data_IF_851617751432
#
_entry.id   IF_851617751432
#
_cell.length_a   1.000
_cell.length_b   1.000
_cell.length_c   1.000
_cell.angle_alpha   90.00
_cell.angle_beta   90.00
_cell.angle_gamma   90.00
#
_symmetry.space_group_name_H-M   'P 1'
#
loop_
_entity.id
_entity.type
_entity.pdbx_description
1 polymer ?
#
# COMPACT_ATOMS: atom_id res chain seq x y z
N UNK A 1 -3.50 -10.62 1.62
CA UNK A 1 -3.20 -8.83 2.24
C UNK A 1 -3.12 -8.62 3.83
N UNK A 2 -4.02 -9.15 4.60
CA UNK A 2 -3.87 -9.22 6.03
C UNK A 2 -2.13 -9.77 6.56
N UNK A 3 -1.88 -10.54 6.31
CA UNK A 3 -0.23 -11.28 6.73
C UNK A 3 0.88 -10.00 6.02
N UNK A 4 0.33 -9.07 4.98
CA UNK A 4 1.21 -7.90 4.80
C UNK A 4 1.23 -7.02 5.18
N UNK A 5 0.38 -6.90 6.70
CA UNK A 5 -0.18 -5.68 7.19
C UNK A 5 -1.29 -4.76 7.07
N UNK A 6 -1.95 -4.48 5.40
CA UNK A 6 -3.43 -4.29 5.18
C UNK A 6 -4.33 -4.00 6.21
N UNK A 7 -4.70 -3.15 6.72
CA UNK A 7 -5.95 -2.62 7.97
C UNK A 7 -7.19 -2.31 7.34
N UNK A 8 -7.51 -2.38 5.87
CA UNK A 8 -8.92 -1.77 5.56
C UNK A 8 -8.93 -2.86 3.87
N UNK A 9 -10.09 -3.58 4.09
CA UNK A 9 -10.17 -4.90 3.47
C UNK A 9 -11.71 -4.47 2.42
N UNK A 10 -11.94 -4.82 1.26
CA UNK A 10 -13.13 -5.01 0.24
C UNK A 10 -13.85 -5.71 0.34
N UNK A 11 -15.41 -6.06 0.62
CA UNK A 11 -16.34 -7.21 0.35
C UNK A 11 -17.13 -6.83 -0.16
N UNK A 12 -16.99 -7.32 -1.28
CA UNK A 12 -18.10 -6.78 -2.68
C UNK A 12 -19.31 -8.26 -2.30
N UNK A 13 -20.28 -7.71 -1.50
CA UNK A 13 -20.91 -9.15 -1.23
C UNK A 13 -22.29 -9.07 -2.21
N UNK A 14 -22.68 -10.43 -2.48
CA UNK A 14 -24.25 -10.38 -3.41
C UNK A 14 -25.00 -11.28 -2.63
N UNK A 15 -26.02 -11.64 -3.33
CA UNK A 15 -26.80 -12.79 -3.06
C UNK A 15 -26.58 -14.05 -4.05
N UNK A 16 -26.07 -14.48 -3.03
CA UNK A 16 -25.50 -16.34 -3.51
C UNK A 16 -26.94 -17.26 -2.92
N UNK A 17 -26.72 -18.57 -3.64
CA UNK A 17 -27.39 -20.10 -3.44
C UNK A 17 -27.88 -20.16 -1.97
N UNK A 18 -28.43 -20.91 -2.11
CA UNK A 18 -29.10 -21.54 -0.55
C UNK A 18 -29.48 -20.48 0.65
N UNK A 19 -29.47 -19.09 0.14
CA UNK A 19 -29.12 -18.03 1.26
C UNK A 19 -28.07 -17.79 1.90
N UNK A 20 -27.38 -18.12 1.31
CA UNK A 20 -25.89 -17.61 2.01
C UNK A 20 -25.18 -16.85 0.72
N UNK A 21 -24.60 -15.37 1.15
CA UNK A 21 -24.41 -14.13 0.56
C UNK A 21 -22.79 -14.53 0.22
N UNK A 22 -22.68 -14.44 -0.99
CA UNK A 22 -21.09 -14.56 -1.61
C UNK A 22 -20.29 -13.45 -1.98
N UNK A 23 -18.92 -13.45 -2.05
CA UNK A 23 -18.45 -12.14 -2.38
C UNK A 23 -17.70 -12.63 -4.27
N UNK A 24 -17.96 -11.90 -4.81
CA UNK A 24 -17.27 -11.19 -6.21
C UNK A 24 -17.30 -9.99 -6.37
N UNK A 25 -16.35 -10.05 -7.86
CA UNK A 25 -16.33 -8.65 -8.53
C UNK A 25 -17.78 -9.11 -9.52
N UNK A 26 -18.62 -7.76 -9.06
CA UNK A 26 -20.15 -7.93 -9.73
C UNK A 26 -20.19 -7.94 -11.17
N UNK A 27 -21.00 -8.23 -12.38
CA UNK A 27 -21.14 -8.04 -13.14
C UNK A 27 -19.75 -9.15 -14.51
N UNK A 28 -18.65 -9.14 -13.66
CA UNK A 28 -17.97 -10.53 -13.91
C UNK A 28 -17.59 -11.51 -13.87
N UNK A 29 -16.71 -12.22 -15.05
CA UNK A 29 -16.66 -13.80 -14.71
C UNK A 29 -15.41 -14.09 -13.52
N UNK A 30 -15.32 -13.22 -12.51
CA UNK A 30 -14.50 -13.72 -11.39
C UNK A 30 -15.16 -14.59 -10.51
N UNK A 31 -14.62 -16.03 -10.16
CA UNK A 31 -14.67 -17.25 -9.07
C UNK A 31 -15.57 -16.26 -7.74
N UNK A 32 -16.63 -16.93 -7.43
CA UNK A 32 -17.16 -17.04 -6.04
C UNK A 32 -16.72 -17.22 -5.14
N UNK A 33 -16.79 -16.68 -3.60
CA UNK A 33 -16.40 -17.40 -2.98
C UNK A 33 -17.44 -16.80 -1.38
N UNK A 34 -17.61 -18.06 -0.38
CA UNK A 34 -18.54 -17.95 1.05
C UNK A 34 -18.67 -16.45 1.74
N UNK A 35 -19.23 -15.46 1.93
CA UNK A 35 -19.11 -14.24 2.87
C UNK A 35 -18.74 -15.07 3.38
N UNK A 36 -19.11 -16.42 4.80
CA UNK A 36 -18.55 -16.87 5.58
C UNK A 36 -17.50 -17.43 6.31
N UNK A 37 -17.29 -17.49 4.65
CA UNK A 37 -15.27 -18.41 4.60
C UNK A 37 -14.46 -17.14 4.94
N UNK A 38 -15.02 -15.93 4.38
CA UNK A 38 -14.19 -14.70 4.26
C UNK A 38 -13.81 -14.38 5.09
N UNK A 39 -15.04 -14.25 6.21
CA UNK A 39 -15.28 -13.79 7.83
C UNK A 39 -14.09 -14.39 8.80
N UNK A 40 -13.98 -15.89 8.55
CA UNK A 40 -13.67 -16.83 8.92
C UNK A 40 -12.26 -16.43 8.60
N UNK A 41 -11.61 -16.48 7.66
CA UNK A 41 -10.48 -16.04 7.34
C UNK A 41 -10.25 -14.78 8.01
N UNK A 42 -10.93 -13.51 7.93
CA UNK A 42 -10.86 -12.43 8.24
C UNK A 42 -10.07 -12.33 9.89
N UNK A 43 -11.18 -13.57 10.80
CA UNK A 43 -11.18 -13.88 12.04
C UNK A 43 -9.81 -13.93 12.93
N UNK A 44 -9.26 -14.51 11.60
CA UNK A 44 -7.74 -15.88 12.05
C UNK A 44 -6.49 -14.70 11.57
N UNK A 45 -6.28 -13.62 10.92
CA UNK A 45 -5.40 -12.85 10.41
C UNK A 45 -5.29 -11.95 10.94
N UNK A 46 -6.32 -10.48 11.18
CA UNK A 46 -6.83 -9.51 11.71
C UNK A 46 -5.41 -8.87 12.06
N UNK A 47 -5.43 -9.58 13.16
CA UNK A 47 -4.14 -9.07 14.64
C UNK A 47 -3.02 -9.96 14.29
N UNK A 48 -2.46 -10.63 13.32
CA UNK A 48 -1.39 -11.71 13.30
C UNK A 48 -0.31 -10.71 13.64
N UNK A 49 0.13 -9.40 12.34
CA UNK A 49 0.52 -8.91 11.95
C UNK A 49 0.92 -7.35 12.63
N UNK A 50 -0.12 -6.63 13.46
CA UNK A 50 -0.59 -5.50 13.90
C UNK A 50 -1.47 -5.64 14.76
N UNK A 51 -1.50 -5.15 15.59
CA UNK A 51 -2.58 -4.99 16.89
C UNK A 51 -3.72 -3.99 16.44
N UNK A 52 -3.53 -2.96 15.69
CA UNK A 52 -4.59 -2.27 15.35
C UNK A 52 -5.46 -2.39 14.63
N UNK A 53 -6.96 -1.36 14.79
CA UNK A 53 -7.79 -2.04 13.81
C UNK A 53 -8.27 -2.34 12.32
N UNK A 54 -8.82 -3.17 12.18
CA UNK A 54 -9.25 -3.74 10.50
C UNK A 54 -11.01 -2.86 10.61
N UNK A 55 -10.99 -2.34 9.21
CA UNK A 55 -11.88 -1.17 8.64
C UNK A 55 -12.08 -3.01 6.91
N UNK A 56 -13.28 -3.37 7.91
CA UNK A 56 -14.18 -3.96 6.47
C UNK A 56 -14.93 -2.69 5.50
N UNK A 57 -14.59 -2.74 4.46
CA UNK A 57 -15.41 -1.93 3.32
C UNK A 57 -16.63 -2.81 2.62
N UNK A 58 -17.96 -3.00 2.71
CA UNK A 58 -18.87 -3.62 2.66
C UNK A 58 -19.34 -2.61 1.63
N UNK A 59 -19.56 -3.07 0.33
CA UNK A 59 -20.83 -3.21 -1.16
C UNK A 59 -21.03 -3.91 -1.04
N UNK A 60 -22.52 -3.65 -0.52
CA UNK A 60 -23.75 -4.18 -0.50
C UNK A 60 -24.97 -4.37 -1.43
N UNK A 61 -24.65 -5.42 -2.13
CA UNK A 61 -25.96 -6.02 -3.26
C UNK A 61 -26.92 -6.71 -2.69
N UNK A 62 -26.57 -7.08 -1.72
CA UNK A 62 -27.46 -8.36 -0.90
C UNK A 62 -29.28 -7.51 -0.85
N UNK A 63 -29.79 -9.04 -1.26
CA UNK A 63 -31.22 -8.38 -0.80
C UNK A 63 -31.35 -8.56 0.86
N UNK A 64 -32.47 -7.68 0.92
CA UNK A 64 -32.60 -8.02 3.12
C UNK A 64 -32.81 -9.26 3.69
N UNK A 65 -33.04 -10.34 3.06
CA UNK A 65 -32.62 -11.29 3.84
C UNK A 65 -31.46 -12.01 3.88
N UNK A 66 -30.42 -11.46 2.45
CA UNK A 66 -29.27 -12.57 2.93
C UNK A 66 -28.40 -11.36 3.40
N UNK A 67 -28.46 -10.03 3.57
CA UNK A 67 -28.45 -8.85 4.82
C UNK A 67 -28.52 -9.29 5.73
N UNK A 68 -29.51 -9.35 6.34
CA UNK A 68 -30.03 -10.53 8.05
C UNK A 68 -28.60 -11.58 8.22
N UNK A 69 -28.68 -12.42 6.80
CA UNK A 69 -27.80 -13.85 7.12
C UNK A 69 -26.18 -13.19 6.98
N UNK A 70 -26.23 -12.12 6.54
CA UNK A 70 -24.20 -11.23 6.54
C UNK A 70 -24.29 -10.91 7.77
N UNK A 71 -25.35 -9.87 8.60
CA UNK A 71 -25.19 -9.65 10.15
C UNK A 71 -25.28 -10.52 10.88
N UNK A 72 -25.60 -11.62 10.86
CA UNK A 72 -25.91 -12.69 12.01
C UNK A 72 -24.36 -13.32 11.71
N UNK A 73 -23.78 -13.59 10.53
CA UNK A 73 -22.33 -13.81 10.24
C UNK A 73 -21.35 -12.95 10.94
N UNK A 74 -21.36 -11.73 10.65
CA UNK A 74 -20.40 -10.67 11.05
C UNK A 74 -20.63 -11.02 12.64
N UNK A 75 -22.02 -11.08 13.04
CA UNK A 75 -21.80 -11.00 14.83
C UNK A 75 -21.17 -12.38 15.30
N UNK A 76 -21.80 -13.70 14.56
CA UNK A 76 -21.46 -15.08 14.81
C UNK A 76 -19.47 -15.53 15.02
N UNK A 77 -19.33 -15.05 13.74
CA UNK A 77 -17.70 -15.23 13.62
C UNK A 77 -17.02 -13.88 13.68
N UNK A 78 -17.08 -12.84 13.89
CA UNK A 78 -16.45 -11.89 14.33
C UNK A 78 -16.46 -11.88 16.18
N UNK A 79 -17.43 -12.13 16.38
CA UNK A 79 -17.70 -12.03 17.63
C UNK A 79 -17.63 -10.75 18.84
N UNK A 80 -16.45 -10.60 19.64
CA UNK A 80 -16.47 -9.75 20.27
C UNK A 80 -14.95 -8.65 19.88
N UNK A 81 -14.74 -8.88 18.67
CA UNK A 81 -13.28 -8.48 17.74
C UNK A 81 -14.50 -7.20 16.93
N UNK A 82 -15.71 -7.25 16.66
CA UNK A 82 -16.84 -6.71 15.93
C UNK A 82 -17.04 -5.66 16.46
N UNK A 83 -16.86 -4.37 16.31
CA UNK A 83 -17.22 -2.99 17.11
C UNK A 83 -18.59 -2.69 16.66
N UNK A 84 -19.78 -2.99 17.50
CA UNK A 84 -21.03 -2.55 17.25
C UNK A 84 -21.93 -1.56 17.84
N UNK A 85 -20.64 -1.28 18.56
CA UNK A 85 -21.72 -0.02 19.30
C UNK A 85 -20.48 1.42 19.22
N UNK A 86 -20.91 2.53 19.44
CA UNK A 86 -19.81 3.50 19.68
C UNK A 86 -19.19 3.47 20.87
N UNK A 87 -17.74 3.38 21.03
CA UNK A 87 -16.90 3.79 22.23
C UNK A 87 -17.16 4.91 23.42
N UNK A 88 -17.29 4.72 24.76
CA UNK A 88 -17.65 5.70 25.83
C UNK A 88 -17.15 6.86 25.45
N UNK A 89 -17.47 8.26 24.94
CA UNK A 89 -16.34 9.13 25.96
C UNK A 89 -16.21 9.49 24.44
N UNK A 90 -16.38 9.01 23.27
CA UNK A 90 -15.90 9.33 21.99
C UNK A 90 -17.14 10.22 20.68
N UNK A 91 -17.21 11.58 20.98
CA UNK A 91 -18.22 12.61 21.06
C UNK A 91 -18.15 13.26 19.62
N UNK A 92 -16.86 13.90 19.77
CA UNK A 92 -16.44 15.16 18.88
C UNK A 92 -15.55 14.53 17.99
N UNK A 93 -14.99 13.50 18.06
CA UNK A 93 -13.87 13.43 17.07
C UNK A 93 -13.87 11.31 16.49
N UNK A 94 -13.46 11.54 15.71
CA UNK A 94 -12.91 9.42 15.34
C UNK A 94 -12.00 9.26 16.63
N UNK A 95 -12.05 7.76 17.09
CA UNK A 95 -11.45 7.36 17.80
C UNK A 95 -10.40 6.86 17.25
N UNK A 96 -8.84 7.10 18.41
CA UNK A 96 -7.80 6.75 17.36
C UNK A 96 -7.53 5.56 17.91
N UNK A 97 -6.20 4.76 16.94
CA UNK A 97 -6.04 3.72 16.74
C UNK A 97 -5.90 2.68 17.74
N UNK A 98 -5.73 3.52 19.19
CA UNK A 98 -5.29 2.47 20.35
C UNK A 98 -6.45 2.41 21.20
N UNK A 99 -7.15 3.35 21.01
CA UNK A 99 -8.92 3.16 21.47
C UNK A 99 -9.75 1.61 21.00
N UNK A 100 -8.91 1.60 19.49
CA UNK A 100 -9.90 0.38 18.61
C UNK A 100 -8.80 -0.81 18.36
N UNK A 101 -7.77 -1.19 19.33
CA UNK A 101 -7.04 -2.03 19.35
C UNK A 101 -8.05 -3.51 19.51
N UNK A 102 -7.59 -4.12 18.54
CA UNK A 102 -8.35 -5.58 18.33
C UNK A 102 -9.88 -5.44 17.90
N UNK A 103 -10.45 -4.49 17.46
CA UNK A 103 -11.50 -4.08 16.72
C UNK A 103 -11.80 -4.27 15.41
N UNK A 104 -12.61 -4.65 14.70
CA UNK A 104 -13.18 -4.98 13.37
C UNK A 104 -14.40 -4.01 13.13
N UNK A 105 -14.36 -2.49 12.41
CA UNK A 105 -15.02 -1.84 12.75
C UNK A 105 -15.68 -2.01 10.90
N UNK A 106 -16.96 -1.72 10.64
CA UNK A 106 -17.58 -1.53 9.56
C UNK A 106 -17.64 -0.57 8.59
N UNK A 107 -17.49 -0.05 7.30
CA UNK A 107 -17.93 0.82 6.61
C UNK A 107 -18.82 0.27 5.68
N UNK A 108 -19.51 1.45 5.42
CA UNK A 108 -21.06 0.90 4.25
C UNK A 108 -21.83 2.06 4.67
N UNK A 109 -23.17 1.63 3.55
CA UNK A 109 -24.47 2.77 4.14
C UNK A 109 -24.72 2.38 5.36
N UNK A 110 -25.45 3.84 5.74
CA UNK A 110 -26.17 3.31 6.90
C UNK A 110 -27.73 4.21 6.66
N UNK A 111 -28.53 3.30 6.91
CA UNK A 111 -29.83 3.72 6.77
C UNK A 111 -30.37 4.87 7.92
N UNK A 112 -30.51 6.04 7.87
CA UNK A 112 -31.16 7.52 8.01
C UNK A 112 -30.06 8.56 8.47
N UNK A 113 -29.37 8.67 7.52
CA UNK A 113 -28.31 9.86 8.00
C UNK A 113 -28.98 11.03 8.45
N UNK A 114 -28.98 12.11 9.09
CA UNK A 114 -29.99 13.25 10.09
C UNK A 114 -30.89 13.83 9.37
N UNK A 115 -32.49 13.57 9.84
CA UNK A 115 -32.99 14.60 9.57
C UNK A 115 -32.11 15.58 10.64
N UNK A 116 -32.13 16.63 10.41
CA UNK A 116 -32.11 17.90 11.33
C UNK A 116 -33.57 18.05 11.71
N UNK A 117 -34.27 18.22 12.92
CA UNK A 117 -35.46 18.20 13.73
C UNK A 117 -35.96 19.88 13.10
N UNK A 118 -36.36 19.40 11.79
CA UNK A 118 -37.69 20.94 11.23
C UNK A 118 -37.52 20.96 9.96
N UNK A 119 -37.77 20.04 8.94
CA UNK A 119 -37.80 21.03 7.57
C UNK A 119 -38.53 19.72 6.81
N UNK A 120 -39.36 20.50 6.47
CA UNK A 120 -40.48 19.78 5.07
C UNK A 120 -39.77 19.31 3.98
N UNK A 121 -40.63 17.32 3.80
CA UNK A 121 -39.93 17.02 2.54
C UNK A 121 -40.04 18.04 1.07
N UNK A 122 -38.64 18.10 1.05
CA UNK A 122 -37.98 18.31 -0.34
C UNK A 122 -37.40 17.32 -0.89
N UNK A 123 -37.59 17.21 -2.47
CA UNK A 123 -36.79 16.42 -3.40
C UNK A 123 -35.45 17.20 -2.91
N UNK A 124 -34.06 16.51 -2.58
CA UNK A 124 -32.81 17.18 -3.38
C UNK A 124 -31.61 16.04 -3.75
N UNK A 125 -31.60 16.22 -4.90
CA UNK A 125 -30.88 15.85 -5.60
C UNK A 125 -29.17 16.90 -5.33
N UNK A 126 -28.38 15.80 -4.80
CA UNK A 126 -27.68 15.95 -3.89
C UNK A 126 -26.30 16.36 -5.67
N UNK A 127 -26.52 18.03 -5.53
CA UNK A 127 -25.07 18.54 -6.31
C UNK A 127 -23.75 17.95 -5.65
N UNK A 128 -23.39 17.32 -6.48
CA UNK A 128 -22.07 16.45 -6.84
C UNK A 128 -21.49 18.02 -7.00
N UNK A 129 -20.78 19.09 -6.31
CA UNK A 129 -19.95 19.69 -6.71
C UNK A 129 -18.48 18.98 -6.79
N UNK A 130 -18.03 18.96 -8.38
CA UNK A 130 -16.62 18.35 -8.88
C UNK A 130 -16.06 19.73 -8.77
N UNK A 131 -15.35 20.41 -7.65
CA UNK A 131 -14.54 21.39 -7.39
C UNK A 131 -12.96 20.85 -7.23
N UNK A 132 -12.90 19.65 -8.55
CA UNK A 132 -11.57 19.36 -8.94
C UNK A 132 -10.55 20.55 -9.62
N UNK A 133 -10.74 21.70 -8.79
CA UNK A 133 -9.37 22.54 -9.04
C UNK A 133 -8.37 22.74 -8.32
N UNK A 134 -7.36 21.76 -8.76
CA UNK A 134 -5.99 21.83 -8.15
C UNK A 134 -5.38 23.25 -8.15
N UNK A 135 -5.60 24.21 -7.26
CA UNK A 135 -5.03 25.53 -7.13
C UNK A 135 -3.74 25.40 -7.28
N UNK A 136 -2.73 25.68 -8.17
CA UNK A 136 -1.87 25.77 -8.57
C UNK A 136 -1.41 26.88 -7.22
N UNK A 137 -0.52 26.81 -5.89
CA UNK A 137 -0.29 27.86 -5.26
C UNK A 137 1.19 28.19 -5.70
N UNK A 138 1.29 28.83 -6.40
CA UNK A 138 2.44 29.57 -6.18
C UNK A 138 3.42 29.77 -5.00
N UNK A 139 3.61 28.69 -4.35
CA UNK A 139 4.44 29.18 -2.88
C UNK A 139 5.93 29.21 -2.96
N UNK A 140 6.20 30.59 -3.04
CA UNK A 140 7.37 30.83 -2.27
C UNK A 140 7.81 30.58 -1.20
N UNK A 141 7.62 29.55 -0.74
CA UNK A 141 7.82 29.14 0.91
C UNK A 141 9.64 28.36 0.42
N UNK A 142 9.99 29.23 0.93
CA UNK A 142 11.95 28.58 0.84
C UNK A 142 11.58 27.56 2.21
N UNK A 143 11.46 26.46 1.74
CA UNK A 143 11.97 25.33 2.96
C UNK A 143 13.44 25.23 2.05
N UNK A 144 14.27 24.97 3.24
CA UNK A 144 15.68 24.53 3.26
C UNK A 144 15.66 23.09 1.84
N UNK A 145 15.73 23.82 0.90
CA UNK A 145 15.75 22.57 -0.30
C UNK A 145 17.26 21.87 0.48
N UNK A 146 16.80 20.12 0.76
CA UNK A 146 17.58 19.21 0.94
C UNK A 146 18.37 18.26 -0.21
N UNK A 147 19.63 18.46 0.19
CA UNK A 147 20.30 17.63 -0.71
C UNK A 147 20.76 16.38 -1.25
N UNK A 148 20.26 15.07 -1.21
CA UNK A 148 20.49 14.05 -1.32
C UNK A 148 21.35 13.05 -2.08
N UNK A 149 22.99 13.22 -1.60
CA UNK A 149 23.47 12.33 -2.52
C UNK A 149 23.70 10.56 -2.43
N UNK A 150 23.09 10.21 -3.18
CA UNK A 150 22.89 8.83 -2.79
C UNK A 150 24.20 8.13 -3.64
N UNK A 151 24.76 7.38 -2.88
CA UNK A 151 26.33 6.57 -4.09
C UNK A 151 25.97 5.39 -4.07
N UNK A 152 25.67 4.61 -4.86
CA UNK A 152 25.40 2.94 -5.42
C UNK A 152 26.86 2.81 -5.86
N UNK A 153 27.71 1.40 -4.87
CA UNK A 153 28.94 1.19 -4.94
C UNK A 153 28.88 -0.25 -5.35
N UNK A 154 28.01 -1.01 -5.18
CA UNK A 154 28.16 -2.21 -5.32
C UNK A 154 26.78 -3.16 -5.04
N UNK A 155 26.91 -4.31 -6.05
CA UNK A 155 25.49 -5.28 -5.10
C UNK A 155 26.61 -6.55 -4.80
N UNK A 156 25.11 -7.56 -4.08
CA UNK A 156 25.73 -8.90 -3.83
C UNK A 156 24.72 -9.81 -4.30
N UNK A 157 25.17 -10.73 -4.75
CA UNK A 157 23.84 -12.01 -4.47
C UNK A 157 22.89 -11.82 -5.30
N UNK A 158 22.63 -10.96 -6.65
CA UNK A 158 21.55 -10.50 -7.04
C UNK A 158 20.86 -11.68 -7.77
N UNK A 159 19.50 -12.09 -7.67
CA UNK A 159 19.14 -12.89 -8.04
C UNK A 159 19.06 -13.08 -9.76
N UNK A 160 18.95 -14.68 -10.13
CA UNK A 160 18.86 -14.81 -11.37
C UNK A 160 16.99 -15.26 -11.41
N UNK A 161 15.95 -14.32 -12.05
CA UNK A 161 14.62 -13.93 -12.00
C UNK A 161 14.52 -14.74 -13.54
N UNK A 162 14.99 -14.81 -14.39
CA UNK A 162 14.56 -15.84 -15.73
C UNK A 162 15.58 -17.11 -15.51
N UNK A 163 14.93 -17.96 -15.36
CA UNK A 163 15.56 -19.56 -15.00
C UNK A 163 15.95 -20.18 -16.71
N UNK A 164 15.16 -19.62 -17.60
CA UNK A 164 15.14 -20.09 -18.81
C UNK A 164 15.91 -20.10 -19.92
N UNK A 165 16.91 -18.76 -19.43
CA UNK A 165 17.89 -17.89 -20.09
C UNK A 165 18.90 -18.90 -19.39
N UNK A 166 19.81 -19.03 -20.09
CA UNK A 166 21.54 -19.91 -19.93
C UNK A 166 21.86 -18.49 -19.24
N UNK A 167 21.73 -17.40 -19.20
CA UNK A 167 22.87 -16.01 -19.35
C UNK A 167 22.75 -15.28 -17.74
N UNK A 168 23.80 -14.85 -17.58
CA UNK A 168 24.64 -14.20 -15.93
C UNK A 168 23.53 -13.05 -15.97
N UNK A 169 23.01 -12.08 -15.30
CA UNK A 169 22.23 -11.06 -15.12
C UNK A 169 23.33 -9.81 -15.45
N UNK A 170 22.82 -9.08 -16.36
CA UNK A 170 23.35 -7.25 -16.80
C UNK A 170 22.78 -6.56 -15.82
N UNK A 171 23.39 -6.30 -14.57
CA UNK A 171 22.12 -5.42 -13.55
C UNK A 171 22.62 -4.60 -13.46
N UNK A 172 21.41 -3.52 -13.89
CA UNK A 172 21.57 -2.02 -13.49
C UNK A 172 20.57 -1.63 -12.51
N UNK A 173 21.00 -0.30 -11.98
CA UNK A 173 20.04 0.20 -10.54
C UNK A 173 19.95 1.59 -11.02
N UNK A 174 18.29 1.66 -11.03
CA UNK A 174 17.77 2.84 -10.86
C UNK A 174 17.50 3.36 -9.39
N UNK A 175 17.84 4.35 -8.69
CA UNK A 175 17.34 4.97 -7.63
C UNK A 175 16.42 6.53 -8.23
N UNK A 176 15.18 6.62 -7.51
CA UNK A 176 14.23 7.34 -7.83
C UNK A 176 13.66 8.06 -6.23
N UNK A 177 12.87 8.80 -6.61
CA UNK A 177 12.80 10.27 -5.75
C UNK A 177 11.04 9.86 -5.78
N UNK A 178 10.03 9.86 -4.97
CA UNK A 178 8.65 9.86 -5.04
C UNK A 178 8.46 10.78 -3.78
N UNK A 179 7.36 11.47 -4.43
CA UNK A 179 6.73 12.35 -3.40
C UNK A 179 5.78 13.72 -4.05
N UNK A 180 5.89 14.24 -4.04
CA UNK A 180 5.10 15.70 -4.42
C UNK A 180 5.67 15.77 -5.94
N UNK A 181 4.68 16.55 -7.13
CA UNK A 181 5.57 16.40 -8.18
C UNK A 181 6.49 17.14 -8.78
N UNK A 182 6.86 18.39 -7.69
CA UNK A 182 8.22 18.66 -7.68
C UNK A 182 9.35 17.62 -7.93
N UNK A 183 9.39 17.03 -6.67
CA UNK A 183 10.84 16.42 -6.15
C UNK A 183 10.89 15.19 -7.04
N UNK A 184 10.17 15.00 -7.57
CA UNK A 184 9.69 13.17 -8.75
C UNK A 184 10.90 13.20 -9.99
N UNK A 185 11.97 12.11 -9.40
CA UNK A 185 13.06 12.43 -10.11
C UNK A 185 13.66 11.12 -10.46
N UNK A 186 14.29 10.50 -10.95
CA UNK A 186 14.87 9.18 -11.65
C UNK A 186 16.45 9.52 -12.10
N UNK A 187 17.22 8.63 -11.51
CA UNK A 187 18.65 8.41 -11.83
C UNK A 187 18.94 7.21 -12.02
N UNK A 188 19.69 6.55 -13.04
CA UNK A 188 20.36 5.29 -12.98
C UNK A 188 22.24 5.09 -13.02
N UNK A 189 22.54 3.68 -13.02
CA UNK A 189 23.56 3.47 -12.85
C UNK A 189 23.88 2.88 -14.72
N UNK A 190 25.39 2.65 -14.74
CA UNK A 190 25.63 2.05 -16.04
C UNK A 190 24.82 0.51 -15.93
N UNK A 191 25.08 -0.20 -16.72
CA UNK A 191 25.01 -1.80 -16.78
C UNK A 191 25.87 -2.54 -16.98
N UNK A 192 26.07 -3.40 -15.79
CA UNK A 192 27.51 -3.92 -15.45
C UNK A 192 27.21 -5.33 -16.22
N UNK A 193 28.13 -5.96 -17.13
CA UNK A 193 27.64 -7.64 -18.06
C UNK A 193 28.10 -8.57 -17.02
N UNK A 194 27.31 -9.60 -17.28
CA UNK A 194 27.49 -10.74 -16.86
C UNK A 194 28.06 -10.94 -15.56
N UNK A 195 27.36 -10.02 -14.24
CA UNK A 195 27.70 -9.95 -12.97
C UNK A 195 26.51 -9.79 -12.37
N UNK A 196 25.87 -10.69 -12.01
CA UNK A 196 24.91 -10.70 -10.45
C UNK A 196 25.51 -11.18 -9.27
N UNK A 197 26.64 -11.85 -9.14
CA UNK A 197 27.52 -12.00 -7.61
C UNK A 197 27.86 -10.84 -6.97
N UNK A 198 28.96 -10.28 -7.58
CA UNK A 198 29.45 -8.79 -7.08
C UNK A 198 29.32 -7.63 -8.23
N UNK A 199 28.39 -7.01 -9.00
CA UNK A 199 28.23 -5.72 -9.54
C UNK A 199 29.22 -4.74 -9.00
N UNK A 200 29.69 -3.99 -9.86
CA UNK A 200 30.14 -2.72 -8.61
C UNK A 200 30.20 -1.74 -9.95
N UNK A 201 29.51 -0.57 -9.47
CA UNK A 201 29.07 0.38 -10.01
C UNK A 201 30.02 2.24 -9.57
N UNK A 202 30.17 2.54 -8.51
CA UNK A 202 30.05 3.11 -7.55
C UNK A 202 29.93 4.45 -8.21
N UNK A 203 28.88 4.55 -8.50
CA UNK A 203 28.16 5.97 -9.32
C UNK A 203 27.49 6.33 -7.99
N UNK A 204 27.82 7.80 -8.15
CA UNK A 204 27.19 9.34 -7.46
C UNK A 204 25.96 9.72 -8.21
N UNK A 205 24.56 10.02 -7.32
CA UNK A 205 23.80 10.56 -7.91
C UNK A 205 23.55 12.29 -6.98
N UNK A 206 22.30 12.60 -7.52
CA UNK A 206 22.53 14.32 -6.67
C UNK A 206 20.92 14.07 -6.73
N UNK A 207 20.24 14.49 -5.79
CA UNK A 207 19.01 14.75 -6.00
C UNK A 207 18.34 16.22 -4.64
N UNK A 208 17.69 17.10 -5.49
CA UNK A 208 17.38 17.91 -4.61
C UNK A 208 15.51 17.97 -4.18
N UNK A 209 15.35 17.77 -2.79
CA UNK A 209 14.24 17.32 -2.55
C UNK A 209 13.82 18.70 -1.28
N UNK A 210 12.57 19.10 -2.06
CA UNK A 210 11.83 20.52 -1.20
C UNK A 210 11.03 20.17 -0.33
N UNK A 211 10.25 18.88 -0.18
CA UNK A 211 9.05 18.42 0.46
C UNK A 211 9.46 16.89 1.21
N UNK A 212 10.59 16.73 1.73
CA UNK A 212 11.21 15.77 2.43
C UNK A 212 10.37 14.72 3.22
N UNK A 213 9.30 15.15 3.96
CA UNK A 213 8.21 14.31 5.06
C UNK A 213 7.22 13.74 3.97
N UNK A 214 7.22 13.97 2.42
CA UNK A 214 6.40 13.21 1.89
C UNK A 214 7.06 12.36 0.95
N UNK A 215 8.63 12.88 1.11
CA UNK A 215 9.40 11.61 0.07
C UNK A 215 9.54 10.25 0.07
N UNK A 216 9.69 9.24 -0.61
CA UNK A 216 10.25 8.16 -0.69
C UNK A 216 11.53 8.31 -1.48
N UNK A 217 12.23 7.32 -1.08
CA UNK A 217 13.68 7.10 -2.18
C UNK A 217 13.48 5.33 -2.24
N UNK A 218 13.40 5.24 -3.14
CA UNK A 218 13.28 3.97 -3.74
C UNK A 218 14.83 3.03 -4.79
N UNK A 219 15.20 1.71 -4.58
CA UNK A 219 16.18 1.51 -5.38
C UNK A 219 15.72 0.61 -6.05
N UNK A 220 15.60 0.17 -7.44
CA UNK A 220 15.22 -1.12 -8.18
C UNK A 220 16.37 -1.22 -9.06
N UNK A 221 17.06 -2.60 -8.88
CA UNK A 221 17.71 -3.16 -10.16
C UNK A 221 17.18 -4.17 -11.31
N UNK A 222 17.30 -4.50 -12.08
CA UNK A 222 16.86 -4.49 -13.50
C UNK A 222 18.28 -5.50 -14.17
N UNK A 223 17.50 -6.47 -15.01
CA UNK A 223 18.78 -6.99 -15.24
C UNK A 223 18.44 -6.52 -16.51
N UNK A 224 19.52 -6.12 -17.72
CA UNK A 224 19.33 -5.08 -18.97
C UNK A 224 19.41 -6.30 -20.20
N UNK A 225 18.40 -6.19 -21.03
CA UNK A 225 18.41 -6.22 -21.85
C UNK A 225 17.79 -5.82 -23.55
N UNK A 226 18.82 -5.75 -24.39
CA UNK A 226 18.91 -5.07 -25.63
C UNK A 226 17.94 -5.60 -26.40
N UNK A 227 17.32 -7.08 -26.61
CA UNK A 227 16.20 -7.40 -27.38
C UNK A 227 14.83 -6.78 -26.67
N UNK A 228 14.59 -7.45 -25.18
CA UNK A 228 13.56 -6.98 -24.79
C UNK A 228 13.32 -6.27 -23.79
N UNK A 229 12.30 -6.06 -22.80
CA UNK A 229 12.08 -5.33 -21.43
C UNK A 229 13.06 -5.88 -20.63
N UNK A 230 13.95 -4.99 -19.89
CA UNK A 230 14.35 -5.64 -18.76
C UNK A 230 13.96 -6.30 -17.67
N UNK A 231 14.42 -7.51 -17.22
CA UNK A 231 13.57 -8.18 -16.18
C UNK A 231 13.83 -7.59 -14.69
N UNK A 232 12.53 -7.15 -14.29
CA UNK A 232 12.68 -6.88 -12.59
C UNK A 232 13.76 -7.54 -12.01
N UNK A 233 15.15 -7.25 -11.27
CA UNK A 233 15.70 -8.26 -9.91
C UNK A 233 15.26 -8.06 -8.41
N UNK A 234 14.73 -6.56 -8.41
CA UNK A 234 14.39 -6.54 -6.79
C UNK A 234 14.79 -5.26 -6.66
N UNK A 235 13.92 -4.51 -5.32
CA UNK A 235 13.50 -3.44 -5.07
C UNK A 235 13.66 -3.04 -3.72
N UNK A 236 14.03 -1.88 -3.28
CA UNK A 236 13.72 -1.69 -1.68
C UNK A 236 13.33 0.18 -1.99
N UNK A 237 11.92 0.20 -1.24
CA UNK A 237 11.36 1.65 -0.87
C UNK A 237 12.04 2.14 -0.08
N UNK A 238 12.15 3.02 1.07
CA UNK A 238 12.27 3.52 2.04
C UNK A 238 11.67 5.07 2.49
N UNK A 239 10.77 5.39 3.08
CA UNK A 239 10.32 6.74 3.25
C UNK A 239 11.36 7.94 3.78
N UNK A 240 11.95 8.64 3.43
CA UNK A 240 13.33 9.75 3.83
C UNK A 240 13.37 9.85 5.03
N UNK A 241 12.38 10.11 6.05
CA UNK A 241 12.37 10.11 7.51
C UNK A 241 13.04 8.40 8.01
N UNK A 242 13.31 7.79 7.61
CA UNK A 242 13.79 6.34 7.99
C UNK A 242 14.98 6.13 7.00
N UNK A 243 15.14 6.97 6.17
CA UNK A 243 16.96 6.54 5.51
C UNK A 243 17.93 7.15 6.18
N UNK A 244 18.63 5.95 6.44
CA UNK A 244 20.40 6.27 7.57
C UNK A 244 21.13 6.50 6.97
N UNK A 245 22.10 7.87 6.83
CA UNK A 245 23.19 8.04 6.39
C UNK A 245 24.52 6.99 6.86
N UNK A 246 25.53 7.00 5.89
CA UNK A 246 26.27 6.91 5.85
C UNK A 246 26.64 5.82 4.56
N UNK A 247 27.62 4.78 5.14
CA UNK A 247 27.36 3.44 4.68
C UNK A 247 26.37 2.27 4.75
N UNK A 248 25.67 1.61 3.77
CA UNK A 248 24.43 1.11 4.66
C UNK A 248 24.65 -0.34 3.20
N UNK A 249 24.20 -1.46 3.72
CA UNK A 249 23.24 -2.54 2.77
C UNK A 249 22.05 -2.34 2.81
N UNK A 250 21.15 -2.08 1.20
CA UNK A 250 19.85 -1.85 1.09
C UNK A 250 19.16 -3.31 1.10
N UNK A 251 18.51 -4.19 1.68
CA UNK A 251 18.08 -5.56 1.51
C UNK A 251 16.88 -5.17 0.11
N UNK A 252 17.44 -6.26 -0.54
CA UNK A 252 16.20 -6.06 -1.82
C UNK A 252 15.00 -7.01 -1.48
N UNK A 253 14.04 -6.76 -1.85
CA UNK A 253 12.80 -7.50 -1.89
C UNK A 253 12.50 -7.90 -3.37
N UNK A 254 11.74 -9.35 -3.21
CA UNK A 254 11.47 -9.76 -4.98
C UNK A 254 9.76 -8.88 -4.87
N UNK A 255 9.24 -8.92 -6.72
CA UNK A 255 8.05 -8.60 -6.82
C UNK A 255 6.81 -8.60 -6.44
N UNK A 256 6.93 -9.60 -5.29
CA UNK A 256 5.78 -9.75 -4.39
C UNK A 256 5.83 -9.40 -3.10
N UNK A 257 7.24 -8.44 -2.67
CA UNK A 257 7.47 -8.00 -1.08
C UNK A 257 8.18 -9.21 -0.22
N UNK A 258 9.03 -10.08 -1.20
CA UNK A 258 9.68 -11.45 -0.15
C UNK A 258 10.50 -10.50 0.10
N UNK A 259 11.31 -10.73 0.87
CA UNK A 259 12.73 -10.93 1.35
C UNK A 259 13.60 -11.70 1.05
N UNK A 260 15.02 -11.53 -0.36
CA UNK A 260 15.74 -12.41 -0.41
C UNK A 260 16.57 -12.68 0.78
N UNK A 261 17.04 -13.59 0.65
CA UNK A 261 18.39 -13.74 2.16
C UNK A 261 19.57 -13.31 2.09
N UNK A 262 19.98 -13.24 0.98
CA UNK A 262 21.26 -12.43 0.63
C UNK A 262 21.27 -11.71 -0.18
N UNK A 263 20.19 -10.95 -0.92
CA UNK A 263 20.53 -9.91 -2.54
C UNK A 263 20.52 -8.64 -1.60
N UNK A 264 21.72 -7.87 -1.95
CA UNK A 264 21.86 -6.78 -1.42
C UNK A 264 22.43 -5.62 -2.39
N UNK A 265 22.01 -4.37 -2.16
CA UNK A 265 23.31 -2.96 -2.86
C UNK A 265 24.00 -2.71 -1.60
N UNK A 266 25.09 -2.71 -1.82
CA UNK A 266 25.69 -1.58 -1.07
C UNK A 266 26.11 0.25 -1.22
N UNK A 267 25.63 0.63 -0.24
CA UNK A 267 25.24 2.15 -1.04
C UNK A 267 25.91 3.36 0.08
N UNK A 268 26.30 4.15 -0.17
CA UNK A 268 26.51 5.14 0.77
C UNK A 268 25.50 6.48 0.53
N UNK A 269 25.21 7.02 1.43
CA UNK A 269 23.84 7.60 2.37
C UNK A 269 24.60 9.00 2.20
N UNK A 270 24.39 9.90 1.56
CA UNK A 270 24.56 11.53 1.98
C UNK A 270 23.09 12.65 1.79
N UNK A 271 22.70 13.06 3.35
CA UNK A 271 21.97 13.95 3.16
C UNK A 271 21.99 15.46 3.86
N UNK A 272 22.37 16.60 2.78
CA UNK A 272 22.96 17.68 3.60
C UNK A 272 21.67 19.01 3.28
N UNK A 273 21.68 19.58 4.56
CA UNK A 273 20.65 21.01 4.52
C UNK A 273 21.25 21.88 3.65
#
# INVERSE_FOLDING_TARGET
ALCKGCRCLELDCWDGPGQEPVIYHGYTFTSKILLSDALRAIRDYAFKVSPYPVILSLENHCSLEQQRVMARHLRAILGPMLLDKPLDGVTTSLPSPEQLKGKILLKGKKVGGLLAPGGTSGSEAADVSDEDEAAEMDDEAVRSRVQHKPKVISGQQLPKVNKNKNSIVDPKVTVEIHGVGRDMSSRHTAVVTNNGFNPWWDTEFEFEVAVPELALVRFIVEDYDASSKNDFIGQSTIPWGSLKQGYRHVHLLSKNGDQYPSATLFVKICIQD
#
